data_IF_199070683203
#
_entry.id   IF_199070683203
#
_cell.length_a   1.000
_cell.length_b   1.000
_cell.length_c   1.000
_cell.angle_alpha   90.00
_cell.angle_beta   90.00
_cell.angle_gamma   90.00
#
_symmetry.space_group_name_H-M   'P 1'
#
loop_
_entity.id
_entity.type
_entity.pdbx_description
1 polymer ?
#
# COMPACT_ATOMS: atom_id res chain seq x y z
N UNK A 1 -18.97 19.08 -23.91
CA UNK A 1 -18.43 19.73 -22.81
C UNK A 1 -18.52 20.95 -22.89
N UNK A 2 -19.13 21.71 -21.99
CA UNK A 2 -19.21 23.46 -22.38
C UNK A 2 -17.93 23.43 -21.92
N UNK A 3 -17.08 24.14 -22.86
CA UNK A 3 -15.59 24.90 -22.62
C UNK A 3 -15.79 26.32 -22.28
N UNK A 4 -14.36 26.48 -21.38
CA UNK A 4 -14.34 27.86 -20.71
C UNK A 4 -14.66 29.16 -20.99
N UNK A 5 -14.15 29.05 -22.73
CA UNK A 5 -14.43 30.08 -23.61
C UNK A 5 -16.17 30.19 -23.57
N UNK A 6 -16.50 29.35 -23.00
CA UNK A 6 -18.72 29.63 -23.06
C UNK A 6 -19.03 29.99 -22.18
N UNK A 7 -18.52 30.20 -21.19
CA UNK A 7 -18.85 30.69 -19.89
C UNK A 7 -18.92 32.30 -19.33
N UNK A 8 -20.54 32.53 -18.68
CA UNK A 8 -20.32 33.68 -18.81
C UNK A 8 -19.14 34.26 -17.22
N UNK A 9 -18.55 35.41 -17.10
CA UNK A 9 -18.18 36.11 -16.15
C UNK A 9 -18.20 35.51 -14.35
N UNK A 10 -19.42 36.01 -14.30
CA UNK A 10 -19.77 34.93 -12.72
C UNK A 10 -20.27 33.72 -12.75
N UNK A 11 -20.20 32.89 -13.61
CA UNK A 11 -20.00 31.38 -13.92
C UNK A 11 -18.73 31.03 -13.72
N UNK A 12 -17.58 31.41 -14.05
CA UNK A 12 -16.31 31.40 -13.90
C UNK A 12 -15.66 31.46 -12.90
N UNK A 13 -16.38 32.73 -12.44
CA UNK A 13 -15.93 32.70 -10.51
C UNK A 13 -16.36 31.77 -9.59
N UNK A 14 -18.15 31.44 -9.73
CA UNK A 14 -18.72 30.16 -9.23
C UNK A 14 -17.79 29.24 -9.27
N UNK A 15 -17.34 28.57 -10.65
CA UNK A 15 -16.44 27.92 -10.85
C UNK A 15 -15.24 28.19 -9.99
N UNK A 16 -14.51 28.78 -9.62
CA UNK A 16 -12.96 28.94 -9.27
C UNK A 16 -13.35 29.18 -7.67
N UNK A 17 -14.55 29.32 -7.46
CA UNK A 17 -14.79 29.23 -5.94
C UNK A 17 -15.17 27.97 -5.41
N UNK A 18 -15.81 27.48 -5.69
CA UNK A 18 -15.90 25.96 -6.25
C UNK A 18 -14.49 25.17 -6.31
N UNK A 19 -13.81 25.17 -7.35
CA UNK A 19 -12.53 24.21 -6.97
C UNK A 19 -11.67 24.80 -5.46
N UNK A 20 -11.64 26.20 -5.11
CA UNK A 20 -10.76 26.56 -4.21
C UNK A 20 -11.13 25.84 -2.51
N UNK A 21 -12.24 25.65 -2.72
CA UNK A 21 -13.00 25.17 -1.64
C UNK A 21 -13.38 23.83 -1.36
N UNK A 22 -12.89 23.33 -2.56
CA UNK A 22 -12.41 21.56 -2.95
C UNK A 22 -10.81 21.43 -2.95
N UNK A 23 -10.09 22.24 -2.53
CA UNK A 23 -8.78 22.36 -2.03
C UNK A 23 -8.31 22.23 -3.20
N UNK A 24 -8.32 22.40 -4.37
CA UNK A 24 -7.54 22.47 -5.98
C UNK A 24 -6.47 24.23 -5.49
N UNK A 25 -5.13 23.61 -5.45
CA UNK A 25 -4.54 24.89 -5.30
C UNK A 25 -3.28 24.68 -6.55
N UNK A 26 -3.70 24.20 -7.52
CA UNK A 26 -2.82 23.73 -8.55
C UNK A 26 -3.64 23.35 -9.65
N UNK A 27 -2.90 23.91 -11.12
CA UNK A 27 -3.87 23.86 -12.49
C UNK A 27 -2.81 22.89 -12.89
N UNK A 28 -2.97 21.77 -13.67
CA UNK A 28 -1.87 21.03 -14.14
C UNK A 28 -2.68 21.07 -16.01
N UNK A 29 -0.82 21.84 -17.08
CA UNK A 29 -1.63 21.80 -18.18
C UNK A 29 -0.99 20.28 -19.08
N UNK A 30 -1.84 19.72 -20.00
CA UNK A 30 -1.86 18.87 -20.98
C UNK A 30 0.22 19.29 -21.33
N UNK A 31 0.58 19.72 -21.25
CA UNK A 31 2.30 20.38 -21.67
C UNK A 31 2.91 20.60 -20.52
N UNK A 32 4.49 19.68 -20.43
CA UNK A 32 5.03 19.88 -19.13
C UNK A 32 5.48 21.51 -19.33
N UNK A 33 5.77 21.90 -17.77
CA UNK A 33 5.97 23.85 -18.16
C UNK A 33 7.47 23.70 -17.71
N UNK A 34 8.46 24.30 -18.06
CA UNK A 34 9.88 24.44 -17.20
C UNK A 34 9.79 25.66 -16.29
N UNK A 35 9.40 24.88 -15.71
CA UNK A 35 9.67 26.37 -14.08
C UNK A 35 11.12 27.07 -14.07
N UNK A 36 11.81 26.55 -14.68
CA UNK A 36 13.28 27.66 -14.50
C UNK A 36 13.03 28.56 -14.99
N UNK A 37 12.49 28.59 -16.32
CA UNK A 37 12.32 29.52 -17.88
C UNK A 37 10.85 30.23 -17.05
N UNK A 38 10.18 30.36 -15.88
CA UNK A 38 9.03 31.23 -15.60
C UNK A 38 9.53 32.26 -15.22
N UNK A 39 9.65 33.51 -15.68
CA UNK A 39 9.80 34.87 -15.18
C UNK A 39 8.55 34.97 -14.34
N UNK A 40 9.37 35.39 -12.92
CA UNK A 40 8.14 35.06 -11.63
C UNK A 40 7.36 36.49 -12.18
N UNK A 41 6.27 36.82 -12.30
CA UNK A 41 4.68 37.09 -12.77
C UNK A 41 4.79 38.08 -11.32
N UNK A 42 4.55 39.43 -11.24
CA UNK A 42 4.50 40.02 -10.50
C UNK A 42 2.84 39.87 -10.01
N UNK A 43 2.88 40.01 -8.27
CA UNK A 43 1.79 39.35 -7.36
C UNK A 43 0.88 40.95 -8.19
N UNK A 44 -0.34 40.68 -8.85
CA UNK A 44 -1.56 41.17 -9.14
C UNK A 44 -2.05 42.13 -7.48
N UNK A 45 -2.58 43.21 -7.36
CA UNK A 45 -2.57 43.89 -6.32
C UNK A 45 -3.53 42.94 -5.73
N UNK A 46 -2.97 43.05 -4.40
CA UNK A 46 -4.41 42.56 -3.31
C UNK A 46 -5.31 42.98 -3.31
N UNK A 47 -6.22 41.92 -3.66
CA UNK A 47 -8.05 42.05 -3.46
C UNK A 47 -8.01 42.65 -1.97
N UNK A 48 -9.37 44.67 -2.02
CA UNK A 48 -9.60 44.58 -0.76
C UNK A 48 -9.81 43.72 0.14
N UNK A 49 -9.36 43.34 1.43
CA UNK A 49 -9.49 42.55 2.27
C UNK A 49 -11.03 43.45 2.92
N UNK A 50 -12.02 42.65 3.20
CA UNK A 50 -13.02 43.18 4.04
C UNK A 50 -12.39 43.53 5.39
N UNK A 51 -12.24 44.42 5.83
CA UNK A 51 -12.19 44.95 6.89
C UNK A 51 -12.61 44.70 7.99
N UNK A 52 -13.00 43.25 8.35
CA UNK A 52 -14.39 43.00 9.73
C UNK A 52 -13.98 44.14 11.00
N UNK A 53 -15.20 44.80 10.61
CA UNK A 53 -15.33 45.87 12.15
C UNK A 53 -15.51 44.96 13.39
N UNK A 54 -14.87 45.84 14.63
CA UNK A 54 -14.62 44.99 15.60
C UNK A 54 -15.50 45.79 16.07
N UNK A 55 -16.47 45.45 17.02
CA UNK A 55 -17.83 45.66 18.08
C UNK A 55 -17.24 46.80 18.58
N UNK A 56 -17.73 47.80 18.98
CA UNK A 56 -17.33 48.90 19.58
C UNK A 56 -17.15 48.45 21.40
N UNK A 57 -16.60 48.81 21.94
CA UNK A 57 -16.10 49.22 23.45
C UNK A 57 -17.08 50.02 23.89
N UNK A 58 -17.83 49.77 25.04
CA UNK A 58 -18.48 50.73 25.91
C UNK A 58 -17.53 51.05 27.01
N UNK A 59 -17.77 52.29 27.24
CA UNK A 59 -17.55 52.55 28.64
C UNK A 59 -17.74 52.19 30.27
N UNK A 60 -16.30 51.83 31.25
CA UNK A 60 -16.39 51.56 32.22
C UNK A 60 -17.08 52.02 33.13
N UNK A 61 -18.38 50.79 34.01
CA UNK A 61 -18.41 51.48 35.15
C UNK A 61 -17.83 50.82 36.32
N UNK A 62 -17.35 51.70 37.10
CA UNK A 62 -16.91 51.52 38.66
C UNK A 62 -16.92 49.44 39.68
N UNK A 63 -16.03 49.59 39.75
CA UNK A 63 -15.32 48.89 40.94
C UNK A 63 -16.87 48.43 42.19
N UNK A 64 -16.88 47.34 42.39
CA UNK A 64 -17.51 46.88 43.72
C UNK A 64 -17.50 45.07 43.47
N UNK A 65 -16.38 44.80 44.81
CA UNK A 65 -16.48 43.81 45.30
C UNK A 65 -17.03 42.27 44.37
N UNK A 66 -15.76 41.01 44.91
CA UNK A 66 -16.07 39.76 44.61
C UNK A 66 -16.38 39.03 45.73
N UNK A 67 -17.70 38.20 45.62
CA UNK A 67 -18.31 36.58 46.37
C UNK A 67 -17.47 35.53 45.84
N UNK A 68 -17.37 34.58 46.42
CA UNK A 68 -16.70 33.98 45.96
C UNK A 68 -17.72 32.54 45.19
N UNK A 69 -16.64 31.95 44.12
CA UNK A 69 -17.19 30.28 43.33
C UNK A 69 -17.91 29.84 43.18
N UNK A 70 -19.19 29.79 42.51
CA UNK A 70 -20.38 28.44 42.44
C UNK A 70 -19.79 27.26 42.02
N UNK A 71 -19.41 25.96 42.57
CA UNK A 71 -18.98 24.70 42.38
C UNK A 71 -19.47 24.19 41.28
N UNK A 72 -19.30 23.91 39.62
CA UNK A 72 -20.08 23.29 38.74
C UNK A 72 -19.80 22.02 38.90
N UNK A 73 -21.21 21.35 39.33
CA UNK A 73 -21.81 19.66 39.38
C UNK A 73 -21.52 19.11 38.31
N UNK A 74 -20.84 18.11 37.50
CA UNK A 74 -20.40 16.94 36.71
C UNK A 74 -22.03 16.45 36.94
N UNK A 75 -22.29 16.37 35.24
CA UNK A 75 -23.43 15.65 34.94
C UNK A 75 -23.02 14.18 35.44
N UNK A 76 -24.01 13.29 36.07
CA UNK A 76 -23.61 11.85 35.55
C UNK A 76 -24.83 11.59 35.21
N UNK A 77 -24.86 10.74 34.45
CA UNK A 77 -26.25 9.40 34.09
C UNK A 77 -26.76 10.19 32.67
N UNK A 78 -26.67 9.39 31.69
CA UNK A 78 -27.87 9.32 30.97
C UNK A 78 -27.44 7.98 29.82
N UNK A 79 -27.75 6.84 30.32
CA UNK A 79 -27.23 5.72 29.64
C UNK A 79 -28.08 5.20 28.53
N UNK A 80 -28.15 5.55 26.90
CA UNK A 80 -28.55 5.50 25.93
C UNK A 80 -28.26 3.86 26.11
N UNK A 81 -29.46 3.14 25.82
CA UNK A 81 -29.46 2.09 25.22
C UNK A 81 -28.41 1.52 24.39
N UNK A 82 -27.74 0.41 24.70
CA UNK A 82 -27.15 -0.48 23.48
C UNK A 82 -28.13 -0.70 22.44
N UNK A 83 -28.16 -0.60 21.55
CA UNK A 83 -28.90 -1.20 20.47
C UNK A 83 -28.08 -2.55 20.08
N UNK A 84 -28.74 -3.65 19.68
CA UNK A 84 -28.00 -4.79 19.70
C UNK A 84 -27.51 -4.72 18.07
N UNK A 85 -26.39 -5.12 17.98
CA UNK A 85 -25.79 -4.97 16.42
C UNK A 85 -26.20 -5.45 15.80
N UNK A 86 -26.79 -5.60 14.94
CA UNK A 86 -26.69 -5.95 13.08
C UNK A 86 -25.37 -5.58 12.92
N UNK A 87 -24.19 -6.35 12.45
CA UNK A 87 -23.41 -6.27 11.73
C UNK A 87 -23.57 -6.01 10.00
N UNK A 88 -23.85 -5.04 9.58
CA UNK A 88 -23.73 -4.81 8.36
C UNK A 88 -21.89 -5.42 7.93
N UNK A 89 -22.28 -6.17 7.88
CA UNK A 89 -21.31 -7.55 7.10
C UNK A 89 -21.25 -6.75 5.60
N UNK A 90 -19.84 -6.35 5.90
CA UNK A 90 -19.03 -5.47 4.98
C UNK A 90 -19.03 -6.56 3.27
N UNK A 91 -18.95 -5.24 2.02
CA UNK A 91 -18.52 -5.63 1.34
C UNK A 91 -17.25 -6.41 0.85
N UNK A 92 -16.83 -6.57 1.49
CA UNK A 92 -15.15 -7.67 2.03
C UNK A 92 -15.24 -8.90 1.81
N UNK A 93 -16.42 -9.38 2.73
CA UNK A 93 -16.10 -10.86 3.00
C UNK A 93 -17.19 -11.64 1.49
N UNK A 94 -17.65 -10.90 0.53
CA UNK A 94 -17.90 -11.44 -0.43
C UNK A 94 -16.45 -11.41 -1.34
N UNK A 95 -15.73 -10.22 -1.27
CA UNK A 95 -14.85 -10.64 -2.19
C UNK A 95 -14.06 -11.35 -2.12
N UNK A 96 -13.27 -11.73 -0.42
CA UNK A 96 -12.60 -12.73 -0.03
C UNK A 96 -13.11 -14.29 -0.63
N UNK A 97 -14.55 -14.28 -0.44
CA UNK A 97 -15.10 -15.37 -0.45
C UNK A 97 -14.91 -15.93 -1.97
N UNK A 98 -15.22 -14.73 -3.22
CA UNK A 98 -14.78 -14.85 -5.00
C UNK A 98 -13.72 -14.71 -5.08
N UNK A 99 -12.49 -14.39 -3.88
CA UNK A 99 -11.25 -14.52 -4.47
C UNK A 99 -10.91 -15.87 -4.14
N UNK A 100 -11.15 -16.41 -2.89
CA UNK A 100 -11.23 -18.14 -2.38
C UNK A 100 -11.65 -18.77 -3.53
N UNK A 101 -12.71 -18.67 -3.85
CA UNK A 101 -13.46 -19.67 -4.91
C UNK A 101 -12.70 -19.60 -6.48
N UNK A 102 -12.22 -18.38 -7.05
CA UNK A 102 -11.20 -18.21 -7.95
C UNK A 102 -9.74 -19.04 -7.61
N UNK A 103 -9.80 -18.75 -6.77
CA UNK A 103 -8.29 -19.15 -6.42
C UNK A 103 -8.07 -20.86 -6.54
N UNK A 104 -8.96 -21.50 -6.15
CA UNK A 104 -8.98 -22.65 -5.55
C UNK A 104 -9.72 -23.63 -6.54
N UNK A 105 -10.38 -23.10 -7.91
CA UNK A 105 -10.77 -23.38 -9.31
C UNK A 105 -9.78 -23.50 -10.27
N UNK A 106 -8.69 -22.77 -10.28
CA UNK A 106 -7.22 -23.19 -10.75
C UNK A 106 -6.64 -23.85 -10.71
N UNK A 107 -6.24 -24.74 -11.62
CA UNK A 107 -5.70 -26.03 -11.50
C UNK A 107 -4.27 -25.89 -12.27
N UNK A 108 -4.32 -25.06 -12.75
CA UNK A 108 -2.15 -24.36 -13.16
C UNK A 108 -2.03 -22.84 -13.36
N UNK A 109 -0.50 -22.73 -12.86
CA UNK A 109 -0.19 -21.44 -13.09
C UNK A 109 -0.80 -20.26 -13.81
N UNK A 110 -1.03 -20.87 -14.88
CA UNK A 110 -1.85 -20.20 -16.15
C UNK A 110 -3.43 -19.73 -15.90
N UNK A 111 -3.82 -20.88 -15.29
CA UNK A 111 -5.60 -20.33 -14.84
C UNK A 111 -5.74 -19.35 -14.15
N UNK A 112 -4.63 -19.87 -12.94
CA UNK A 112 -4.34 -18.55 -11.66
C UNK A 112 -3.98 -16.88 -12.11
N UNK A 113 -3.34 -16.59 -13.36
CA UNK A 113 -3.09 -15.59 -14.09
C UNK A 113 -4.00 -15.72 -14.49
N UNK A 114 -4.91 -15.78 -15.10
CA UNK A 114 -6.31 -15.99 -16.01
C UNK A 114 -7.48 -15.40 -14.58
N UNK A 115 -7.40 -15.91 -13.48
CA UNK A 115 -8.57 -16.06 -12.56
C UNK A 115 -8.02 -14.16 -12.24
N UNK A 116 -6.45 -14.19 -11.76
CA UNK A 116 -6.33 -12.82 -11.38
C UNK A 116 -6.27 -11.97 -12.00
N UNK A 117 -6.13 -11.68 -12.95
CA UNK A 117 -6.40 -11.16 -14.55
C UNK A 117 -7.70 -10.68 -14.75
N UNK A 118 -8.95 -11.40 -14.31
CA UNK A 118 -10.16 -11.14 -14.68
C UNK A 118 -10.84 -10.47 -13.18
N UNK A 119 -10.30 -10.94 -11.99
CA UNK A 119 -10.94 -10.78 -11.06
C UNK A 119 -10.95 -9.21 -10.58
N UNK A 120 -12.46 -8.68 -9.92
CA UNK A 120 -13.02 -7.04 -10.26
C UNK A 120 -13.06 -7.00 -8.69
N UNK A 121 -13.31 -8.21 -7.93
CA UNK A 121 -13.64 -7.52 -6.43
C UNK A 121 -12.36 -7.08 -5.69
N UNK A 122 -11.90 -6.17 -6.32
CA UNK A 122 -10.29 -5.65 -5.65
C UNK A 122 -10.47 -4.47 -6.07
N UNK A 123 -10.33 -3.36 -5.48
CA UNK A 123 -10.14 -1.98 -5.42
C UNK A 123 -8.79 -2.12 -6.23
N UNK A 124 -7.71 -2.90 -5.64
CA UNK A 124 -6.21 -2.10 -5.74
C UNK A 124 -6.30 -2.96 -7.60
N UNK A 125 -6.99 -3.24 -8.00
CA UNK A 125 -6.91 -3.76 -9.47
C UNK A 125 -7.25 -3.04 -10.32
N UNK A 126 -8.33 -1.76 -10.57
CA UNK A 126 -8.67 -0.63 -10.85
C UNK A 126 -7.43 0.58 -11.02
N UNK A 127 -6.38 0.47 -9.91
CA UNK A 127 -5.04 1.64 -10.15
C UNK A 127 -3.98 0.86 -10.78
N UNK A 128 -4.19 -0.56 -10.54
CA UNK A 128 -2.73 -1.40 -11.34
C UNK A 128 -2.74 -1.35 -12.60
N UNK A 129 -1.54 -0.92 -13.23
CA UNK A 129 -1.16 -1.68 -14.90
C UNK A 129 -1.24 -2.65 -14.89
N UNK A 130 -0.66 -3.41 -14.30
CA UNK A 130 0.14 -4.76 -14.93
C UNK A 130 -0.39 -6.00 -13.35
N UNK A 131 -0.80 -7.13 -13.58
CA UNK A 131 -1.30 -7.86 -12.68
C UNK A 131 0.22 -8.95 -12.55
N UNK A 132 0.75 -8.82 -11.23
CA UNK A 132 2.29 -9.43 -11.04
C UNK A 132 1.76 -10.85 -10.59
N UNK A 133 2.10 -12.42 -11.46
CA UNK A 133 1.94 -13.49 -10.90
C UNK A 133 2.80 -14.21 -11.58
N UNK A 134 3.17 -15.19 -10.49
CA UNK A 134 4.28 -16.47 -11.48
C UNK A 134 3.35 -17.17 -12.89
N UNK A 135 4.46 -17.03 -14.15
CA UNK A 135 4.04 -17.79 -15.08
C UNK A 135 4.36 -19.65 -15.08
N UNK A 136 5.69 -19.64 -14.36
CA UNK A 136 5.93 -21.13 -14.13
C UNK A 136 6.50 -21.30 -12.67
N UNK A 137 6.54 -22.91 -12.68
CA UNK A 137 7.55 -23.16 -11.40
C UNK A 137 8.87 -22.85 -11.77
N UNK A 138 9.91 -22.42 -10.99
CA UNK A 138 10.88 -22.68 -11.26
C UNK A 138 12.01 -23.84 -10.84
N UNK A 139 12.65 -24.37 -12.05
CA UNK A 139 13.63 -25.57 -11.88
C UNK A 139 13.99 -25.59 -10.89
N UNK A 140 14.70 -24.65 -9.69
CA UNK A 140 15.35 -24.71 -8.83
C UNK A 140 15.10 -25.17 -7.58
N UNK A 141 13.64 -25.41 -7.81
CA UNK A 141 12.56 -25.17 -6.64
C UNK A 141 12.30 -24.09 -5.49
N UNK A 142 13.09 -23.04 -5.87
CA UNK A 142 13.27 -21.73 -5.11
C UNK A 142 11.87 -21.15 -5.06
N UNK A 143 11.22 -20.30 -4.79
CA UNK A 143 10.11 -19.50 -4.86
C UNK A 143 10.70 -18.00 -4.10
N UNK A 144 10.87 -16.95 -4.02
CA UNK A 144 10.91 -15.70 -4.03
C UNK A 144 9.38 -14.66 -4.22
N UNK A 145 9.21 -14.55 -2.83
CA UNK A 145 8.24 -13.36 -2.61
C UNK A 145 8.21 -12.27 -1.82
N UNK A 146 8.46 -11.38 -2.32
CA UNK A 146 8.03 -9.91 -1.86
C UNK A 146 7.08 -9.47 -1.97
N UNK A 147 6.83 -8.15 -1.18
CA UNK A 147 5.23 -7.93 -0.90
C UNK A 147 4.36 -7.70 -1.40
N UNK A 148 4.53 -6.07 -2.35
CA UNK A 148 3.78 -5.73 -3.22
C UNK A 148 4.27 -4.56 -4.17
N UNK A 149 3.82 -4.36 -5.82
CA UNK A 149 4.27 -3.86 -6.82
C UNK A 149 4.28 -2.77 -6.24
N UNK A 150 5.64 -2.00 -6.61
CA UNK A 150 5.91 -0.43 -6.61
C UNK A 150 5.70 -0.07 -8.02
N UNK A 151 6.16 1.71 -8.42
CA UNK A 151 5.98 1.97 -9.66
C UNK A 151 6.52 1.61 -10.46
N UNK A 152 7.70 0.99 -10.36
CA UNK A 152 8.83 0.60 -11.67
C UNK A 152 8.66 -1.25 -11.80
N UNK A 153 7.45 -1.58 -10.56
CA UNK A 153 7.28 -3.12 -10.82
C UNK A 153 5.75 -3.05 -11.55
N UNK A 154 5.11 -2.09 -11.41
CA UNK A 154 3.45 -2.05 -12.10
C UNK A 154 4.24 -1.62 -13.50
N UNK A 155 5.03 -0.73 -13.99
CA UNK A 155 5.08 -0.46 -15.36
C UNK A 155 6.11 -1.69 -16.34
N UNK A 156 6.58 -2.38 -15.23
CA UNK A 156 7.53 -3.38 -16.14
C UNK A 156 6.73 -4.55 -16.42
N UNK A 157 5.38 -4.79 -15.61
CA UNK A 157 4.85 -5.98 -15.06
C UNK A 157 5.58 -7.15 -14.19
N UNK A 158 6.64 -6.73 -14.07
CA UNK A 158 7.19 -7.91 -13.34
C UNK A 158 8.29 -7.16 -11.68
N UNK A 159 7.50 -8.01 -10.46
CA UNK A 159 8.23 -8.08 -9.32
C UNK A 159 10.03 -7.60 -9.42
N UNK A 160 10.24 -6.74 -8.44
CA UNK A 160 11.47 -6.16 -8.17
C UNK A 160 12.17 -5.48 -9.26
N UNK A 161 11.68 -4.36 -9.86
CA UNK A 161 11.93 -3.88 -10.77
C UNK A 161 13.03 -2.58 -10.68
N UNK A 162 13.14 -1.36 -11.39
CA UNK A 162 14.01 -0.49 -11.27
C UNK A 162 14.99 -0.73 -10.11
N UNK A 163 15.73 0.47 -8.88
CA UNK A 163 16.34 0.14 -8.34
C UNK A 163 16.59 -0.83 -7.46
N UNK A 164 15.60 -0.69 -6.57
CA UNK A 164 15.12 -2.23 -5.95
C UNK A 164 16.24 -3.51 -6.55
N UNK A 165 15.22 -3.57 -7.64
CA UNK A 165 15.28 -5.22 -8.85
C UNK A 165 16.61 -5.05 -9.17
N UNK A 166 18.04 -3.63 -9.12
CA UNK A 166 19.08 -4.11 -9.38
C UNK A 166 20.09 -4.83 -8.20
N UNK A 167 19.54 -3.94 -6.82
CA UNK A 167 19.86 -4.33 -5.59
C UNK A 167 19.55 -5.92 -5.69
N UNK A 168 18.44 -6.42 -5.65
CA UNK A 168 17.98 -7.51 -5.79
C UNK A 168 18.60 -8.87 -6.76
N UNK A 169 18.81 -8.01 -7.84
CA UNK A 169 19.93 -8.92 -8.77
C UNK A 169 21.48 -9.14 -8.69
N UNK A 170 22.04 -8.31 -7.60
CA UNK A 170 23.40 -7.89 -7.18
C UNK A 170 22.92 -9.35 -5.86
N UNK A 171 22.01 -9.34 -4.99
CA UNK A 171 21.65 -10.25 -4.13
C UNK A 171 22.00 -11.77 -4.29
N UNK A 172 20.96 -11.65 -5.41
CA UNK A 172 20.85 -13.09 -6.14
C UNK A 172 22.28 -13.43 -6.57
N UNK A 173 22.79 -12.50 -7.44
CA UNK A 173 24.22 -12.95 -7.88
C UNK A 173 25.48 -13.59 -6.43
N UNK A 174 25.50 -13.06 -5.58
CA UNK A 174 26.06 -12.90 -4.21
C UNK A 174 26.21 -14.49 -3.81
N UNK A 175 24.59 -15.13 -3.88
CA UNK A 175 24.62 -16.23 -3.71
C UNK A 175 24.60 -17.58 -4.62
N UNK A 176 24.85 -17.04 -5.47
CA UNK A 176 25.16 -18.25 -6.93
C UNK A 176 23.99 -18.07 -7.60
N UNK A 177 22.85 -17.54 -7.32
CA UNK A 177 21.29 -17.24 -8.02
C UNK A 177 21.41 -16.43 -9.30
N UNK A 178 20.29 -16.51 -10.12
CA UNK A 178 20.00 -15.48 -10.81
C UNK A 178 18.32 -15.83 -11.09
N UNK A 179 17.58 -14.50 -11.53
CA UNK A 179 16.59 -14.40 -12.10
C UNK A 179 15.80 -15.67 -12.55
N UNK A 180 16.62 -16.07 -13.71
CA UNK A 180 15.91 -17.34 -14.50
C UNK A 180 15.89 -18.69 -13.58
N UNK A 181 16.77 -18.75 -12.73
CA UNK A 181 16.84 -19.90 -11.80
C UNK A 181 15.90 -19.68 -10.78
N UNK A 182 14.66 -18.83 -10.34
CA UNK A 182 14.01 -18.76 -9.47
C UNK A 182 12.77 -18.49 -10.01
N UNK A 183 11.76 -18.62 -9.29
CA UNK A 183 10.57 -17.80 -9.40
C UNK A 183 9.99 -16.81 -8.23
N UNK A 184 9.93 -16.04 -8.77
CA UNK A 184 9.66 -14.47 -8.53
C UNK A 184 8.47 -13.63 -8.10
N UNK A 185 7.69 -13.42 -7.34
CA UNK A 185 6.29 -13.21 -7.57
C UNK A 185 6.24 -12.00 -5.80
N UNK A 186 5.05 -11.26 -6.13
CA UNK A 186 4.91 -10.47 -4.80
C UNK A 186 3.22 -11.08 -4.29
N UNK A 187 3.30 -10.64 -2.98
CA UNK A 187 2.10 -11.48 -1.89
C UNK A 187 1.26 -10.52 -2.58
N UNK A 188 0.90 -9.78 -2.66
CA UNK A 188 -0.27 -8.71 -3.29
C UNK A 188 -0.06 -8.72 -4.83
N UNK A 189 -0.79 -8.73 -6.00
CA UNK A 189 -0.82 -8.85 -6.76
C UNK A 189 -0.76 -7.23 -8.16
N UNK A 190 -0.88 -6.74 -7.38
CA UNK A 190 -1.37 -5.46 -7.55
C UNK A 190 -0.53 -3.96 -7.31
N UNK A 191 -0.42 -3.16 -7.66
CA UNK A 191 0.44 -1.95 -6.96
C UNK A 191 -0.65 -1.00 -6.06
N UNK A 192 -0.41 -0.54 -5.13
CA UNK A 192 -1.31 0.40 -3.93
C UNK A 192 -1.07 1.95 -4.20
N UNK A 193 -1.92 3.09 -4.10
CA UNK A 193 -2.43 3.90 -4.69
C UNK A 193 -1.27 4.74 -3.55
N UNK A 194 -0.34 4.98 -4.48
CA UNK A 194 0.80 6.21 -3.41
C UNK A 194 2.31 4.99 -2.92
N UNK A 195 2.32 4.09 -3.41
CA UNK A 195 3.00 2.91 -2.97
C UNK A 195 2.67 2.89 -1.84
N UNK A 196 1.84 3.19 -0.72
CA UNK A 196 1.67 2.62 0.56
C UNK A 196 1.64 1.38 1.29
N UNK A 197 1.48 0.97 1.88
CA UNK A 197 1.18 -0.48 3.02
C UNK A 197 -0.32 -0.80 2.00
N UNK A 198 -0.36 -2.10 1.81
CA UNK A 198 -1.68 -2.55 1.76
C UNK A 198 -2.63 -2.51 2.85
N UNK A 199 -3.90 -2.51 2.68
CA UNK A 199 -4.92 -2.57 4.25
C UNK A 199 -5.07 -3.75 4.65
N UNK A 200 -5.87 -4.43 5.48
CA UNK A 200 -6.28 -5.57 5.93
C UNK A 200 -7.01 -6.01 4.99
N UNK A 201 -7.94 -5.65 5.03
CA UNK A 201 -8.62 -6.08 3.60
C UNK A 201 -8.71 -6.08 2.32
N UNK A 202 -7.42 -5.39 1.85
CA UNK A 202 -6.85 -5.68 0.49
C UNK A 202 -5.70 -6.99 1.12
N UNK A 203 -4.91 -7.45 1.67
CA UNK A 203 -4.00 -8.33 2.32
C UNK A 203 -4.78 -10.00 2.02
N UNK A 204 -6.58 -9.95 2.89
CA UNK A 204 -6.96 -10.74 3.00
C UNK A 204 -7.98 -11.25 1.87
N UNK A 205 -8.05 -10.54 1.10
CA UNK A 205 -8.59 -10.87 -0.52
C UNK A 205 -7.80 -11.07 -1.19
N UNK A 206 -6.54 -10.66 -1.12
CA UNK A 206 -5.29 -11.24 -2.58
C UNK A 206 -4.78 -12.61 -1.43
N UNK A 207 -5.09 -12.87 -0.61
CA UNK A 207 -3.87 -13.79 0.44
C UNK A 207 -4.50 -15.18 -0.52
N UNK A 208 -5.60 -15.38 -0.82
CA UNK A 208 -6.31 -17.14 -1.50
C UNK A 208 -5.07 -17.45 -2.86
N UNK A 209 -4.73 -16.25 -3.35
CA UNK A 209 -4.28 -16.27 -4.77
C UNK A 209 -2.93 -16.41 -4.30
N UNK A 210 -2.00 -15.68 -3.35
CA UNK A 210 -0.75 -16.19 -3.00
C UNK A 210 -0.36 -17.70 -2.73
N UNK A 211 -1.30 -18.06 -2.23
CA UNK A 211 -1.38 -19.48 -1.35
C UNK A 211 -1.63 -20.11 -2.37
N UNK A 212 -2.23 -19.94 -3.35
CA UNK A 212 -2.34 -20.79 -4.68
C UNK A 212 -1.16 -21.06 -5.45
N UNK A 213 -0.86 -19.82 -5.41
CA UNK A 213 0.58 -19.69 -6.53
C UNK A 213 1.88 -20.96 -5.75
N UNK A 214 1.33 -20.10 -4.41
CA UNK A 214 2.45 -21.31 -3.69
C UNK A 214 2.30 -22.68 -3.61
N UNK A 215 0.88 -23.49 -3.77
CA UNK A 215 0.43 -24.53 -3.59
C UNK A 215 0.80 -25.14 -5.09
N UNK A 216 0.56 -24.35 -6.22
CA UNK A 216 0.42 -24.74 -7.77
C UNK A 216 2.27 -24.83 -7.89
N UNK A 217 3.13 -24.08 -7.30
CA UNK A 217 4.80 -23.90 -7.95
C UNK A 217 5.46 -24.95 -7.23
N UNK A 218 4.63 -25.46 -5.98
CA UNK A 218 5.56 -26.29 -5.01
C UNK A 218 6.66 -26.22 -5.12
N UNK A 219 7.14 -24.92 -4.01
CA UNK A 219 8.69 -25.15 -4.13
C UNK A 219 9.70 -25.58 -3.18
N UNK A 220 10.48 -26.26 -3.00
CA UNK A 220 11.14 -26.71 -2.02
C UNK A 220 11.41 -25.60 -1.09
N UNK A 221 12.07 -24.37 -1.07
CA UNK A 221 12.35 -23.71 -0.26
C UNK A 221 11.55 -22.10 -0.78
N UNK A 222 11.11 -21.35 0.12
CA UNK A 222 10.94 -19.92 -0.02
C UNK A 222 11.69 -18.88 0.62
N UNK A 223 11.41 -18.39 -0.14
CA UNK A 223 12.70 -16.91 0.44
C UNK A 223 11.79 -15.67 0.55
N UNK A 224 11.35 -15.08 1.69
CA UNK A 224 10.12 -14.03 2.01
C UNK A 224 10.86 -12.65 2.26
N UNK A 225 10.65 -11.65 1.53
CA UNK A 225 11.76 -10.18 0.93
C UNK A 225 10.12 -9.55 1.83
N UNK A 226 10.97 -8.95 3.26
CA UNK A 226 10.38 -7.82 3.79
C UNK A 226 9.42 -7.98 4.47
N UNK A 227 8.80 -7.24 5.29
CA UNK A 227 7.87 -6.99 6.51
C UNK A 227 6.52 -7.77 6.12
N UNK A 228 6.13 -6.94 4.98
CA UNK A 228 4.69 -7.41 4.86
C UNK A 228 4.31 -9.09 3.96
N UNK A 229 5.20 -9.89 3.50
CA UNK A 229 5.35 -11.23 2.68
C UNK A 229 5.35 -12.18 4.44
N UNK A 230 6.43 -12.06 5.27
CA UNK A 230 6.79 -12.52 6.21
C UNK A 230 5.74 -12.75 7.01
N UNK A 231 4.73 -11.49 7.23
CA UNK A 231 3.61 -11.36 8.44
C UNK A 231 2.47 -12.15 7.41
N UNK A 232 2.65 -11.92 6.26
CA UNK A 232 1.39 -12.77 5.76
C UNK A 232 1.26 -13.89 5.72
N UNK A 233 2.34 -14.56 5.65
CA UNK A 233 2.85 -15.96 5.49
C UNK A 233 3.49 -16.88 6.83
N UNK A 234 3.55 -15.88 7.35
CA UNK A 234 4.39 -16.90 8.99
C UNK A 234 3.61 -16.45 9.92
N UNK A 235 3.65 -14.92 10.41
CA UNK A 235 2.88 -14.73 11.89
C UNK A 235 2.51 -13.21 11.26
N UNK A 236 1.65 -12.79 11.84
CA UNK A 236 0.15 -11.38 11.65
C UNK A 236 1.16 -10.27 12.37
N UNK A 237 1.36 -10.82 13.83
CA UNK A 237 2.05 -10.13 14.87
C UNK A 237 3.37 -9.95 15.28
N UNK A 238 4.24 -10.47 14.29
CA UNK A 238 5.62 -10.43 14.28
C UNK A 238 6.24 -9.47 13.20
N UNK A 239 7.49 -9.07 13.43
CA UNK A 239 8.06 -8.11 12.83
C UNK A 239 8.98 -8.69 11.54
N UNK A 240 9.56 -8.75 10.55
CA UNK A 240 10.29 -9.10 9.81
C UNK A 240 11.79 -9.36 10.76
N UNK A 241 12.11 -8.26 11.45
CA UNK A 241 13.42 -8.25 12.70
C UNK A 241 13.28 -9.48 13.55
N UNK A 242 12.17 -9.96 14.28
CA UNK A 242 11.71 -10.97 15.00
C UNK A 242 12.07 -12.50 14.17
N UNK A 243 11.38 -12.47 12.81
CA UNK A 243 11.53 -13.34 11.52
C UNK A 243 12.36 -13.59 10.96
N UNK A 244 13.35 -12.83 10.52
CA UNK A 244 14.51 -13.23 9.63
C UNK A 244 15.31 -13.83 9.97
N UNK A 245 16.72 -14.70 8.99
CA UNK A 245 17.35 -15.67 9.15
C UNK A 245 17.23 -16.85 9.77
N UNK A 246 15.71 -17.05 10.65
CA UNK A 246 15.60 -18.73 10.65
C UNK A 246 14.95 -19.16 9.66
N UNK A 247 15.19 -20.46 9.30
CA UNK A 247 14.93 -21.51 8.49
C UNK A 247 13.34 -22.09 9.37
N UNK A 248 12.34 -21.71 8.83
CA UNK A 248 11.23 -22.30 9.65
C UNK A 248 9.99 -23.17 8.86
N UNK A 249 8.91 -24.31 9.39
CA UNK A 249 8.19 -24.76 8.31
C UNK A 249 6.96 -24.04 8.54
N UNK A 250 6.58 -23.59 7.37
CA UNK A 250 5.18 -23.19 7.30
C UNK A 250 4.21 -24.09 6.46
N UNK A 251 2.80 -23.61 7.23
CA UNK A 251 2.02 -24.24 6.78
C UNK A 251 0.95 -23.51 5.64
N UNK A 252 0.63 -23.94 4.29
CA UNK A 252 -0.38 -23.89 3.28
C UNK A 252 -1.65 -24.57 2.35
N UNK A 253 -2.89 -24.07 3.35
CA UNK A 253 -3.58 -25.18 2.97
C UNK A 253 -2.99 -26.30 3.81
N UNK A 254 -3.21 -27.79 2.97
CA UNK A 254 -2.58 -29.07 3.54
C UNK A 254 -1.19 -29.19 3.46
N UNK A 255 -0.54 -28.23 2.83
CA UNK A 255 0.97 -28.78 2.45
C UNK A 255 1.89 -27.48 3.11
N UNK A 256 3.20 -28.36 3.55
CA UNK A 256 4.55 -27.89 4.30
C UNK A 256 5.29 -27.10 3.42
N UNK A 257 6.40 -26.23 3.55
CA UNK A 257 6.60 -25.86 3.08
C UNK A 257 8.01 -24.78 3.79
N UNK A 258 8.98 -25.00 3.35
CA UNK A 258 10.60 -24.60 4.41
C UNK A 258 10.62 -22.75 3.79
N UNK A 259 10.00 -22.06 4.95
CA UNK A 259 10.85 -20.76 4.82
C UNK A 259 11.64 -20.50 5.46
N UNK A 260 12.49 -19.08 4.65
CA UNK A 260 13.03 -18.30 5.32
C UNK A 260 13.07 -16.38 4.87
N UNK A 261 12.79 -15.67 6.16
CA UNK A 261 12.10 -14.12 5.95
C UNK A 261 13.74 -13.22 5.67
N UNK A 262 13.90 -12.30 5.57
CA UNK A 262 15.23 -11.78 5.00
C UNK A 262 14.21 -10.17 4.47
N UNK A 263 14.80 -9.10 4.90
CA UNK A 263 14.78 -7.55 4.64
C UNK A 263 14.31 -7.56 2.91
N UNK A 264 13.54 -6.30 2.86
CA UNK A 264 13.68 -6.55 1.08
C UNK A 264 14.01 -5.64 0.50
N UNK A 265 14.77 -5.49 -1.01
CA UNK A 265 15.79 -4.84 -1.44
C UNK A 265 15.30 -3.15 -1.19
N UNK A 266 13.74 -2.70 -1.23
CA UNK A 266 13.32 -1.69 -1.37
C UNK A 266 13.69 -0.91 0.49
N UNK A 267 13.42 -1.79 1.65
CA UNK A 267 13.91 -1.45 3.01
C UNK A 267 15.25 -1.35 3.05
N UNK A 268 15.92 -2.06 2.32
CA UNK A 268 17.86 -1.83 2.50
C UNK A 268 18.11 -0.55 1.41
N UNK A 269 17.69 -0.24 1.05
CA UNK A 269 17.48 1.10 0.00
C UNK A 269 17.43 2.25 0.99
N UNK A 270 16.54 2.17 1.67
CA UNK A 270 16.00 2.98 2.46
C UNK A 270 16.72 2.97 3.86
N UNK A 271 16.59 2.06 4.27
CA UNK A 271 18.17 1.54 5.32
C UNK A 271 19.27 1.07 5.08
N UNK A 272 20.53 1.46 4.51
CA UNK A 272 21.43 0.77 4.29
C UNK A 272 22.24 0.05 5.18
N UNK A 273 22.19 0.51 6.76
CA UNK A 273 22.70 -0.11 7.60
C UNK A 273 22.44 -1.54 7.71
N UNK A 274 21.31 -1.76 7.63
CA UNK A 274 20.88 -3.61 7.47
C UNK A 274 21.40 -4.11 6.64
N UNK A 275 22.09 -3.79 5.63
CA UNK A 275 22.58 -4.64 4.08
C UNK A 275 22.99 -5.88 5.45
N UNK A 276 23.93 -5.54 6.16
CA UNK A 276 24.58 -6.91 6.76
C UNK A 276 23.86 -7.96 7.11
N UNK A 277 22.97 -7.42 7.93
CA UNK A 277 21.67 -7.80 8.45
C UNK A 277 20.83 -9.03 7.33
N UNK A 278 20.85 -8.39 5.93
CA UNK A 278 19.97 -9.43 4.88
C UNK A 278 21.16 -10.10 4.47
N UNK A 279 22.33 -9.40 4.54
CA UNK A 279 23.91 -10.63 3.59
C UNK A 279 24.21 -11.95 4.90
N UNK A 280 23.96 -11.73 5.92
CA UNK A 280 23.92 -12.84 6.99
C UNK A 280 22.44 -14.16 6.31
N UNK A 281 21.42 -13.95 6.56
CA UNK A 281 20.17 -14.21 5.87
C UNK A 281 20.93 -15.09 4.81
N UNK A 282 20.85 -14.74 3.63
CA UNK A 282 21.32 -15.22 2.38
C UNK A 282 22.38 -15.81 2.33
N UNK A 283 23.25 -15.54 3.24
CA UNK A 283 24.13 -16.65 3.38
C UNK A 283 23.71 -17.85 4.48
N UNK A 284 22.78 -17.70 5.02
CA UNK A 284 22.07 -19.16 5.73
C UNK A 284 21.01 -19.48 5.16
N UNK A 285 20.39 -18.76 3.95
CA UNK A 285 19.52 -19.42 3.02
C UNK A 285 20.82 -20.64 1.90
N UNK A 286 21.83 -19.74 1.49
CA UNK A 286 22.42 -20.02 0.54
C UNK A 286 22.96 -21.97 1.20
N UNK A 287 23.29 -22.32 2.56
CA UNK A 287 23.76 -23.17 3.38
C UNK A 287 22.59 -24.23 2.88
N UNK A 288 21.44 -23.46 2.94
CA UNK A 288 20.41 -24.69 2.72
C UNK A 288 20.16 -25.61 1.55
N UNK A 289 20.17 -24.33 0.46
CA UNK A 289 19.47 -24.57 -0.65
C UNK A 289 21.24 -25.42 -1.61
N UNK A 290 22.26 -25.55 -0.82
CA UNK A 290 23.52 -25.94 -1.56
C UNK A 290 23.51 -27.39 -1.08
#
# INVERSE_FOLDING_TARGET
>A
MMTAEQLAAEELAALMHFYADSGVDILCEDLPVDLTALKPEQPAPAAPRHRQVPPARQPEATEAQRPPAPQRAAPQGSAASAIPSDPATIPDDRAIADARFAAESARSLGELKQALSSFASCNLRHNARSTICLDAAAPSGIMMICGFPNGDDDRAGAALSGRAGQLFDAMLAAIGLSRENIALTTAIPWRTPGDRSPTMSEAEICRPFIERQIALAEPKHLLLLGNFASRLLIDRDKTVFDLRGELRDITIGSMKFRALATLAPSELLAAPTNKKLAWRDLQRFQSEIA
#
